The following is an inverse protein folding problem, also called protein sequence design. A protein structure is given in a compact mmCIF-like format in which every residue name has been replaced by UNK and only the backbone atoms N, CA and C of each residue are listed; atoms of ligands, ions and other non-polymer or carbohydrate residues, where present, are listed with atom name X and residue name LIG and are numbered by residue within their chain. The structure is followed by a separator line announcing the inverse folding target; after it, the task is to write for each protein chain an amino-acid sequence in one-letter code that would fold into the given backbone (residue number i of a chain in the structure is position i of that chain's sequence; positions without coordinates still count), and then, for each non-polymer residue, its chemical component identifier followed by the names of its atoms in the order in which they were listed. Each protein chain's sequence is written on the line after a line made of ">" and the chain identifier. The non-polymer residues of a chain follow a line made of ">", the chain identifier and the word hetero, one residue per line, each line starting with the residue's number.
data_IF_860067900877
#
_entry.id   IF_860067900877
#
_cell.length_a   1.000
_cell.length_b   1.000
_cell.length_c   1.000
_cell.angle_alpha   90.00
_cell.angle_beta   90.00
_cell.angle_gamma   90.00
#
_symmetry.space_group_name_H-M   'P 1'
#
loop_
_entity.id
_entity.type
_entity.pdbx_description
1 polymer ?
#
# COMPACT_ATOMS: atom_id res chain seq x y z
N UNK A 1 23.34 -25.45 -13.44
CA UNK A 1 22.30 -25.18 -13.65
C UNK A 1 21.90 -25.90 -11.45
N UNK A 2 21.58 -25.15 -10.88
CA UNK A 2 21.49 -25.40 -9.60
C UNK A 2 20.49 -26.29 -9.43
N UNK A 3 20.19 -27.34 -8.97
CA UNK A 3 19.34 -28.35 -8.62
C UNK A 3 17.88 -27.64 -7.35
N UNK A 4 17.00 -27.29 -7.63
CA UNK A 4 16.39 -26.69 -6.91
C UNK A 4 15.96 -27.53 -6.44
N UNK A 5 15.98 -27.33 -5.05
CA UNK A 5 15.37 -28.39 -3.86
C UNK A 5 13.52 -28.30 -3.80
N UNK A 6 13.36 -29.72 -4.06
CA UNK A 6 12.09 -29.93 -3.96
C UNK A 6 10.90 -29.52 -2.93
N UNK A 7 11.49 -29.36 -1.69
CA UNK A 7 10.77 -27.96 -0.70
C UNK A 7 10.68 -27.19 -0.89
N UNK A 8 11.81 -26.31 -2.02
CA UNK A 8 11.61 -24.68 -1.93
C UNK A 8 10.38 -24.86 -3.25
N UNK A 9 10.65 -25.77 -4.11
CA UNK A 9 9.09 -26.01 -5.05
C UNK A 9 7.32 -25.92 -4.32
N UNK A 10 7.99 -26.40 -3.25
CA UNK A 10 6.30 -26.65 -2.37
C UNK A 10 6.15 -25.59 -1.63
N UNK A 11 6.95 -25.24 -0.91
CA UNK A 11 7.42 -24.15 0.01
C UNK A 11 6.09 -22.50 -1.12
N UNK A 12 7.22 -22.46 -2.19
CA UNK A 12 6.15 -21.28 -2.97
C UNK A 12 5.23 -21.06 -3.76
N UNK A 13 4.95 -22.88 -3.92
CA UNK A 13 3.14 -23.35 -4.18
C UNK A 13 2.17 -23.27 -3.35
N UNK A 14 2.71 -22.74 -1.74
CA UNK A 14 2.01 -22.92 -0.73
C UNK A 14 1.52 -20.97 -0.42
N UNK A 15 2.70 -20.92 -0.30
CA UNK A 15 2.77 -19.03 -0.38
C UNK A 15 2.10 -19.16 -1.43
N UNK A 16 2.30 -19.14 -2.52
CA UNK A 16 1.22 -18.29 -3.69
C UNK A 16 -0.36 -18.74 -3.60
N UNK A 17 -0.72 -20.05 -3.17
CA UNK A 17 -2.31 -20.54 -2.66
C UNK A 17 -2.60 -19.57 -1.62
N UNK A 18 -1.74 -19.53 0.03
CA UNK A 18 -2.08 -18.34 0.84
C UNK A 18 -2.32 -16.75 0.12
N UNK A 19 -1.66 -16.59 -0.46
CA UNK A 19 -1.91 -15.11 -1.11
C UNK A 19 -3.36 -15.18 -2.27
N UNK A 20 -3.90 -16.09 -2.71
CA UNK A 20 -4.81 -16.04 -3.47
C UNK A 20 -5.72 -16.14 -2.87
N UNK A 21 -5.86 -16.64 -1.52
CA UNK A 21 -6.45 -17.25 -0.83
C UNK A 21 -6.86 -15.65 -0.16
N UNK A 22 -6.07 -15.30 0.44
CA UNK A 22 -5.69 -14.02 1.23
C UNK A 22 -6.45 -12.91 0.50
N UNK A 23 -6.42 -12.65 -0.85
CA UNK A 23 -6.79 -11.51 -1.47
C UNK A 23 -8.33 -11.83 -1.82
N UNK A 24 -8.83 -12.73 -2.18
CA UNK A 24 -10.29 -13.69 -2.75
C UNK A 24 -10.95 -12.99 -1.08
N UNK A 25 -10.35 -13.33 0.03
CA UNK A 25 -11.04 -12.75 1.27
C UNK A 25 -10.80 -11.42 1.22
N UNK A 26 -9.52 -10.94 0.88
CA UNK A 26 -9.91 -9.24 1.14
C UNK A 26 -11.13 -8.74 0.70
N UNK A 27 -11.17 -9.09 -0.99
CA UNK A 27 -11.93 -8.80 -2.12
C UNK A 27 -13.52 -9.61 -1.37
N UNK A 28 -14.19 -10.65 -0.55
CA UNK A 28 -14.89 -10.64 0.24
C UNK A 28 -15.50 -9.70 1.43
N UNK A 29 -14.49 -9.73 2.01
CA UNK A 29 -14.55 -8.70 2.87
C UNK A 29 -14.99 -7.34 2.96
N UNK A 30 -14.61 -6.51 2.04
CA UNK A 30 -14.69 -5.40 1.75
C UNK A 30 -16.71 -5.36 1.38
N UNK A 31 -16.73 -6.20 0.06
CA UNK A 31 -18.46 -6.02 -0.16
C UNK A 31 -19.32 -5.69 1.19
N UNK A 32 -19.37 -6.37 2.40
CA UNK A 32 -20.07 -6.51 3.29
C UNK A 32 -19.61 -5.11 4.34
N UNK A 33 -17.87 -4.51 4.46
CA UNK A 33 -17.93 -3.47 4.53
C UNK A 33 -18.49 -1.80 3.89
N UNK A 34 -18.35 -2.21 2.74
CA UNK A 34 -18.67 -1.22 1.25
C UNK A 34 -20.07 -0.73 1.69
N UNK A 35 -21.48 -1.95 1.81
CA UNK A 35 -22.76 -2.54 2.28
C UNK A 35 -23.08 -1.91 3.89
N UNK A 36 -21.82 -1.88 4.47
CA UNK A 36 -22.59 -1.00 5.85
C UNK A 36 -22.11 0.03 6.08
N UNK A 37 -20.87 0.56 5.32
CA UNK A 37 -20.93 2.23 4.66
C UNK A 37 -22.09 2.84 4.06
N UNK A 38 -22.42 2.18 2.86
CA UNK A 38 -23.57 2.82 2.47
C UNK A 38 -24.91 2.58 2.82
N UNK A 39 -25.39 1.73 4.04
CA UNK A 39 -26.41 1.99 4.72
C UNK A 39 -26.73 2.44 5.86
N UNK A 40 -25.09 3.06 6.52
CA UNK A 40 -25.08 4.23 7.25
C UNK A 40 -24.88 5.85 7.17
N UNK A 41 -24.93 5.57 4.89
CA UNK A 41 -24.89 6.63 4.58
C UNK A 41 -25.52 8.17 5.37
N UNK A 42 -26.88 7.32 5.39
CA UNK A 42 -27.82 8.43 5.44
C UNK A 42 -28.08 8.52 6.81
N UNK A 43 -27.22 8.23 8.30
CA UNK A 43 -26.72 8.72 9.53
C UNK A 43 -25.53 9.47 9.56
N UNK A 44 -25.25 9.11 8.50
CA UNK A 44 -23.89 9.95 8.85
C UNK A 44 -23.60 11.21 7.73
N UNK A 45 -22.74 12.17 7.78
CA UNK A 45 -22.21 12.63 6.61
C UNK A 45 -22.01 12.47 5.29
N UNK A 46 -22.42 12.68 4.05
CA UNK A 46 -22.28 11.95 2.85
C UNK A 46 -20.77 12.27 2.69
N UNK A 47 -19.78 13.08 3.14
CA UNK A 47 -18.35 13.56 3.08
C UNK A 47 -17.59 12.22 3.80
N UNK A 48 -18.42 11.96 4.54
CA UNK A 48 -17.88 11.03 5.68
C UNK A 48 -17.90 9.33 5.52
N UNK A 49 -18.84 9.25 4.93
CA UNK A 49 -19.17 7.67 4.32
C UNK A 49 -18.14 7.72 2.59
N UNK A 50 -18.24 9.00 1.74
CA UNK A 50 -17.59 8.59 0.70
C UNK A 50 -15.83 8.50 1.08
N UNK A 51 -15.47 9.09 2.15
CA UNK A 51 -14.43 8.98 2.67
C UNK A 51 -13.73 7.48 3.33
N UNK A 52 -15.01 6.72 3.81
CA UNK A 52 -14.55 5.43 4.37
C UNK A 52 -14.74 4.57 3.36
N UNK A 53 -15.43 4.84 2.64
CA UNK A 53 -15.84 3.81 1.12
C UNK A 53 -14.33 3.52 0.03
N UNK A 54 -14.01 4.97 0.36
CA UNK A 54 -12.55 5.00 -0.68
C UNK A 54 -11.21 4.84 0.60
N UNK A 55 -11.29 4.85 1.60
CA UNK A 55 -10.27 3.92 2.48
C UNK A 55 -10.13 2.40 2.41
N UNK A 56 -11.45 1.75 1.63
CA UNK A 56 -12.25 -0.07 1.87
C UNK A 56 -11.39 0.23 0.45
N UNK A 57 -11.81 0.70 -0.51
CA UNK A 57 -11.50 0.26 -2.06
C UNK A 57 -9.86 1.26 -2.27
N UNK A 58 -8.83 1.73 -1.76
CA UNK A 58 -7.39 1.67 -1.89
C UNK A 58 -7.32 0.59 -0.77
N UNK A 59 -7.45 0.12 0.06
CA UNK A 59 -6.95 -1.12 0.76
C UNK A 59 -7.23 -2.01 -0.28
N UNK A 60 -8.03 -2.57 -0.69
CA UNK A 60 -8.48 -3.65 -1.74
C UNK A 60 -7.51 -3.67 -2.94
N UNK A 61 -6.99 -1.99 -3.70
CA UNK A 61 -6.65 -2.00 -4.79
C UNK A 61 -5.27 -1.79 -4.09
N UNK A 62 -4.86 -1.91 -3.28
CA UNK A 62 -3.53 -2.02 -3.28
C UNK A 62 -3.10 -3.67 -2.77
N UNK A 63 -4.29 -3.83 -1.92
CA UNK A 63 -3.96 -5.84 -1.99
C UNK A 63 -3.91 -6.52 -3.40
N UNK A 64 -4.50 -6.04 -4.06
CA UNK A 64 -4.63 -6.55 -5.91
C UNK A 64 -3.20 -6.17 -6.08
N UNK A 65 -2.93 -5.16 -6.45
CA UNK A 65 -1.02 -4.76 -6.78
C UNK A 65 0.04 -5.69 -5.95
N UNK A 66 -0.59 -5.65 -4.81
CA UNK A 66 0.45 -6.24 -3.73
C UNK A 66 0.59 -7.74 -4.56
N UNK A 67 -0.41 -8.53 -4.47
CA UNK A 67 -0.72 -9.79 -4.71
C UNK A 67 -0.99 -10.37 -5.96
N UNK A 68 -1.21 -9.27 -7.09
CA UNK A 68 -1.80 -10.37 -8.55
C UNK A 68 -0.41 -9.31 -8.99
N UNK A 69 -0.05 -8.38 -9.13
CA UNK A 69 0.78 -7.80 -9.87
C UNK A 69 2.55 -7.83 -9.70
N UNK A 70 2.51 -7.76 -8.22
CA UNK A 70 3.78 -7.54 -7.49
C UNK A 70 4.51 -8.90 -7.14
N UNK A 71 3.46 -9.64 -6.53
CA UNK A 71 4.02 -11.09 -6.15
C UNK A 71 5.15 -11.10 -4.85
N UNK A 72 5.63 -10.46 -4.09
CA UNK A 72 6.21 -10.24 -3.36
C UNK A 72 7.18 -11.44 -2.78
N UNK A 73 8.40 -12.46 -3.62
CA UNK A 73 8.68 -13.43 -2.52
C UNK A 73 9.54 -12.82 -1.27
N UNK A 74 8.42 -12.10 -0.26
CA UNK A 74 9.50 -12.03 1.26
C UNK A 74 9.85 -13.09 1.55
N UNK A 75 10.72 -14.26 1.38
CA UNK A 75 11.17 -15.45 2.10
C UNK A 75 13.07 -14.95 2.66
N UNK A 76 13.49 -13.79 2.11
CA UNK A 76 14.49 -13.74 2.42
C UNK A 76 14.81 -12.13 3.37
N UNK A 77 16.12 -12.44 4.35
CA UNK A 77 16.23 -11.07 5.23
C UNK A 77 17.34 -10.29 3.59
N UNK A 78 17.42 -10.95 3.17
CA UNK A 78 18.15 -10.42 1.83
C UNK A 78 17.03 -9.71 1.09
N UNK A 79 16.54 -8.62 0.96
CA UNK A 79 15.52 -7.79 0.05
C UNK A 79 15.97 -8.36 -1.77
N UNK A 80 15.86 -9.74 -2.18
CA UNK A 80 16.05 -9.75 -3.02
C UNK A 80 14.10 -9.83 -3.69
N UNK A 81 13.55 -8.84 -4.00
CA UNK A 81 12.38 -8.68 -5.13
C UNK A 81 12.55 -9.21 -6.47
N UNK A 82 12.57 -10.64 -6.41
CA UNK A 82 12.57 -11.24 -7.49
C UNK A 82 11.04 -11.58 -8.13
N UNK A 83 10.54 -10.70 -8.69
CA UNK A 83 9.51 -11.16 -9.55
C UNK A 83 9.41 -12.25 -10.90
N UNK A 84 9.12 -13.73 -9.99
CA UNK A 84 9.77 -14.81 -10.95
C UNK A 84 7.85 -15.23 -11.70
N UNK A 85 6.73 -15.32 -11.24
CA UNK A 85 5.88 -16.06 -11.86
C UNK A 85 4.67 -15.32 -11.46
N UNK A 86 4.25 -13.56 -11.94
CA UNK A 86 3.47 -12.81 -11.64
C UNK A 86 2.13 -13.26 -12.56
N UNK A 87 0.93 -13.17 -11.93
CA UNK A 87 -0.30 -13.92 -12.19
C UNK A 87 -0.93 -12.54 -13.61
N UNK A 88 -0.37 -11.75 -14.10
CA UNK A 88 -0.62 -11.07 -14.69
C UNK A 88 0.87 -10.41 -14.84
N UNK A 89 1.57 -10.87 -16.45
CA UNK A 89 3.05 -10.78 -16.80
C UNK A 89 2.83 -9.16 -17.43
N UNK A 90 2.92 -8.03 -16.71
CA UNK A 90 2.64 -6.49 -17.20
C UNK A 90 4.02 -6.29 -17.76
N UNK A 91 4.41 -5.88 -18.75
CA UNK A 91 5.94 -5.35 -18.59
C UNK A 91 6.49 -4.18 -17.66
N UNK A 92 7.38 -4.46 -16.80
CA UNK A 92 8.00 -3.63 -15.81
C UNK A 92 8.92 -4.19 -14.67
N UNK A 93 10.08 -2.99 -14.55
CA UNK A 93 10.88 -3.96 -13.38
C UNK A 93 10.61 -3.90 -11.98
N UNK A 94 10.74 -4.82 -11.30
CA UNK A 94 10.57 -4.91 -9.70
C UNK A 94 9.86 -3.57 -8.72
N UNK A 95 11.56 -2.79 -9.30
CA UNK A 95 11.19 -1.23 -8.91
C UNK A 95 9.65 -0.63 -8.65
N UNK A 96 9.69 -0.46 -9.67
CA UNK A 96 8.27 -0.01 -10.82
C UNK A 96 6.85 -0.41 -9.89
N UNK A 97 6.82 -1.59 -9.82
CA UNK A 97 5.68 -2.48 -9.03
C UNK A 97 5.90 -2.32 -7.42
N UNK A 98 7.18 -2.11 -6.58
CA UNK A 98 7.06 -1.70 -5.40
C UNK A 98 6.65 0.04 -5.12
N UNK A 99 7.02 0.92 -5.93
CA UNK A 99 6.83 2.25 -6.06
C UNK A 99 5.39 2.00 -6.09
N UNK A 100 4.54 1.68 -7.23
CA UNK A 100 3.29 1.58 -7.04
C UNK A 100 2.50 1.18 -5.85
N UNK A 101 2.97 0.00 -5.48
CA UNK A 101 2.22 -0.44 -4.07
C UNK A 101 2.50 0.77 -2.77
N UNK A 102 3.92 1.09 -2.44
CA UNK A 102 4.29 2.27 -1.70
C UNK A 102 2.90 3.47 -2.21
N UNK A 103 3.31 4.36 -2.98
CA UNK A 103 2.39 5.01 -3.61
C UNK A 103 0.62 4.70 -2.81
N UNK A 104 0.42 3.60 -3.39
CA UNK A 104 -1.23 3.22 -3.23
C UNK A 104 -1.29 3.29 -1.53
N UNK A 105 -0.53 2.84 -0.94
CA UNK A 105 -0.56 2.63 0.82
C UNK A 105 -0.28 3.76 1.09
N UNK A 106 0.53 4.85 0.95
CA UNK A 106 0.97 6.04 1.34
C UNK A 106 -0.42 7.14 1.10
N UNK A 107 -1.39 6.93 -0.36
CA UNK A 107 -2.54 7.74 -0.20
C UNK A 107 -3.42 7.32 0.37
N UNK A 108 -3.34 6.63 1.59
CA UNK A 108 -4.65 6.25 2.93
C UNK A 108 -4.21 6.99 3.53
N UNK A 109 -2.63 7.61 3.89
CA UNK A 109 -2.63 8.76 4.84
C UNK A 109 -3.44 9.92 4.90
N UNK A 110 -3.43 10.72 3.91
CA UNK A 110 -4.14 11.98 3.39
C UNK A 110 -5.88 11.78 3.83
N UNK A 111 -6.37 10.45 2.53
CA UNK A 111 -7.53 9.83 3.43
C UNK A 111 -8.12 9.49 4.84
N UNK A 112 -6.97 9.19 5.47
CA UNK A 112 -7.40 8.74 7.01
C UNK A 112 -7.47 9.74 7.89
N UNK A 113 -6.28 11.32 7.85
CA UNK A 113 -6.79 12.48 8.22
C UNK A 113 -7.78 13.28 7.60
N UNK A 114 -7.97 13.12 6.29
CA UNK A 114 -9.46 13.81 6.11
C UNK A 114 -10.56 13.36 6.97
N UNK A 115 -10.75 11.86 7.17
CA UNK A 115 -11.87 10.85 7.60
C UNK A 115 -11.81 11.43 9.66
N UNK A 116 -10.74 11.19 9.87
CA UNK A 116 -10.59 11.83 11.50
C UNK A 116 -10.46 13.38 11.59
N UNK A 117 -10.42 14.27 10.72
CA UNK A 117 -10.85 15.33 10.66
C UNK A 117 -12.39 15.42 10.21
N UNK A 118 -13.08 14.51 9.50
CA UNK A 118 -14.51 15.21 9.57
C UNK A 118 -15.33 14.21 11.01
N UNK A 119 -14.73 13.14 11.43
CA UNK A 119 -15.41 12.60 12.47
C UNK A 119 -15.21 13.32 13.72
N UNK A 120 -14.47 14.29 13.78
CA UNK A 120 -14.24 15.38 15.06
C UNK A 120 -14.79 16.17 14.72
N UNK A 121 -15.08 16.84 13.89
CA UNK A 121 -15.76 18.10 13.12
C UNK A 121 -16.93 18.01 12.87
N UNK A 122 -17.90 17.13 13.13
CA UNK A 122 -19.06 16.95 12.71
C UNK A 122 -19.88 18.86 12.82
N UNK A 123 -20.59 18.74 12.03
CA UNK A 123 -20.18 19.98 11.33
C UNK A 123 -21.78 20.50 12.29
N UNK A 124 -20.98 22.05 12.53
CA UNK A 124 -21.71 22.90 12.89
C UNK A 124 -23.46 23.27 12.09
N UNK A 125 -23.38 22.78 11.13
CA UNK A 125 -24.93 22.98 10.64
C UNK A 125 -26.02 21.51 10.53
N UNK A 126 -25.40 20.76 11.00
CA UNK A 126 -26.24 19.35 11.37
C UNK A 126 -26.22 18.75 12.67
N UNK A 127 -26.72 19.70 13.44
CA UNK A 127 -27.37 19.16 14.86
C UNK A 127 -27.41 18.09 15.57
N UNK A 128 -26.27 17.30 15.66
CA UNK A 128 -25.41 16.25 16.17
C UNK A 128 -23.92 16.48 16.74
N UNK A 129 -24.12 17.88 17.03
CA UNK A 129 -22.45 18.02 18.09
C UNK A 129 -22.71 16.92 19.13
N UNK A 130 -21.69 16.31 19.20
CA UNK A 130 -21.53 15.72 20.43
C UNK A 130 -21.02 16.68 21.56
N UNK A 131 -21.85 17.08 22.96
CA UNK A 131 -21.98 18.17 23.52
C UNK A 131 -20.54 18.62 23.75
N UNK A 132 -19.69 17.80 23.88
CA UNK A 132 -18.27 18.42 23.94
C UNK A 132 -17.34 18.87 23.52
N UNK A 133 -17.70 18.66 22.43
CA UNK A 133 -16.28 18.86 21.18
C UNK A 133 -15.78 20.36 21.05
N UNK A 134 -14.82 20.34 22.17
CA UNK A 134 -14.23 22.06 21.70
C UNK A 134 -13.57 22.36 20.77
N UNK A 135 -13.20 21.47 19.92
CA UNK A 135 -11.92 22.05 19.00
C UNK A 135 -12.62 22.10 17.73
N UNK A 136 -13.06 23.52 17.32
CA UNK A 136 -13.99 23.84 15.70
C UNK A 136 -12.55 24.28 15.03
N UNK A 137 -12.18 23.53 14.06
CA UNK A 137 -11.49 24.22 13.36
C UNK A 137 -11.88 24.84 11.68
N UNK A 138 -11.34 25.98 11.62
CA UNK A 138 -12.17 26.96 9.99
C UNK A 138 -11.88 25.96 8.78
N UNK A 139 -12.90 25.63 8.57
CA UNK A 139 -12.43 24.88 6.84
C UNK A 139 -11.42 25.10 5.94
N UNK A 140 -10.80 26.41 6.38
CA UNK A 140 -9.29 26.68 6.03
C UNK A 140 -8.11 26.24 6.47
N UNK A 141 -8.04 26.04 7.37
CA UNK A 141 -7.08 24.94 8.58
C UNK A 141 -7.01 23.98 8.12
N UNK A 142 -8.58 22.96 8.02
CA UNK A 142 -8.56 21.71 7.62
C UNK A 142 -7.93 21.14 6.58
N UNK A 143 -8.27 22.14 5.28
CA UNK A 143 -7.67 21.73 3.86
C UNK A 143 -6.60 21.85 4.07
N UNK A 144 -5.70 22.97 4.53
CA UNK A 144 -4.11 23.37 4.96
C UNK A 144 -3.76 21.82 5.99
N UNK A 145 -4.28 21.38 6.71
CA UNK A 145 -3.74 19.95 7.76
C UNK A 145 -4.00 18.89 6.01
N UNK A 146 -4.72 18.73 6.13
CA UNK A 146 -4.68 17.54 4.77
C UNK A 146 -3.89 17.77 3.62
N UNK A 147 -3.75 19.23 3.11
CA UNK A 147 -2.43 19.56 2.28
C UNK A 147 -0.84 19.47 2.84
N UNK A 148 -0.62 19.55 4.12
CA UNK A 148 0.48 19.03 4.59
C UNK A 148 0.67 17.46 4.59
N UNK A 149 -0.57 17.01 5.40
CA UNK A 149 -0.01 15.39 5.60
C UNK A 149 -0.13 15.28 4.05
N UNK A 150 -1.09 15.35 2.87
CA UNK A 150 -1.12 14.64 1.87
C UNK A 150 0.95 14.91 1.10
N UNK A 151 1.13 16.74 1.55
CA UNK A 151 2.14 16.94 1.18
C UNK A 151 3.60 16.40 2.06
N UNK A 152 3.50 15.61 3.27
CA UNK A 152 4.63 14.84 4.25
C UNK A 152 4.43 13.32 3.62
N UNK A 153 3.35 12.89 3.03
CA UNK A 153 3.14 11.35 2.73
C UNK A 153 3.87 11.48 0.86
N UNK A 154 3.77 12.30 0.62
CA UNK A 154 4.79 11.89 -1.28
C UNK A 154 6.27 12.68 -0.60
N UNK A 155 6.68 13.47 0.46
CA UNK A 155 7.74 13.78 0.57
C UNK A 155 8.18 12.29 1.15
N UNK A 156 7.78 11.29 2.14
CA UNK A 156 8.58 10.58 2.70
C UNK A 156 8.37 9.21 1.19
N UNK A 157 7.38 9.31 0.51
CA UNK A 157 7.06 8.46 -0.26
C UNK A 157 8.78 8.45 -1.29
N UNK A 158 8.77 9.84 -2.12
CA UNK A 158 9.49 10.39 -2.41
C UNK A 158 11.36 9.78 -2.15
N UNK A 159 11.61 10.24 -1.26
CA UNK A 159 12.93 9.81 -0.10
C UNK A 159 12.79 8.36 -0.16
N UNK A 160 11.70 7.28 -0.09
CA UNK A 160 11.71 5.55 -0.01
C UNK A 160 12.07 5.38 -1.44
N UNK A 161 11.80 6.06 -2.77
CA UNK A 161 12.08 5.53 -3.61
C UNK A 161 12.92 5.83 -3.77
N UNK A 162 13.72 6.90 -3.51
CA UNK A 162 15.20 7.12 -3.86
C UNK A 162 16.46 6.48 -3.26
N UNK A 163 15.71 5.96 -1.73
CA UNK A 163 16.75 5.03 -1.02
C UNK A 163 16.64 4.17 -1.72
N UNK A 164 15.42 3.22 -2.25
CA UNK A 164 15.46 2.17 -2.95
C UNK A 164 16.00 2.28 -3.99
N UNK A 165 16.30 3.34 -4.88
CA UNK A 165 16.96 3.15 -6.24
C UNK A 165 18.41 3.20 -5.90
N UNK A 166 18.79 3.80 -4.80
CA UNK A 166 20.17 4.20 -4.55
C UNK A 166 20.65 2.86 -4.12
N UNK A 167 20.03 2.43 -3.27
CA UNK A 167 20.25 0.68 -2.51
C UNK A 167 20.38 -0.33 -3.79
N UNK A 168 19.51 -0.42 -4.73
CA UNK A 168 19.49 -1.24 -5.63
C UNK A 168 20.71 -1.11 -6.71
N UNK A 169 21.29 0.06 -6.81
CA UNK A 169 22.44 0.23 -7.93
C UNK A 169 23.82 -0.45 -7.06
N UNK A 170 23.59 0.56 -5.60
CA UNK A 170 25.09 -0.04 -4.93
C UNK A 170 24.81 -1.99 -4.89
N UNK A 171 23.83 -2.66 -4.95
CA UNK A 171 23.78 -3.90 -4.73
C UNK A 171 23.93 -4.31 -6.27
N UNK A 172 23.70 -3.85 -7.27
CA UNK A 172 24.44 -4.22 -8.74
C UNK A 172 25.62 -4.13 -8.98
N UNK A 173 26.20 -3.10 -8.44
CA UNK A 173 27.74 -2.39 -9.10
C UNK A 173 28.37 -3.69 -7.50
N UNK A 174 28.16 -3.44 -6.68
CA UNK A 174 28.42 -4.72 -5.36
C UNK A 174 28.87 -6.28 -6.11
N UNK A 175 27.60 -6.85 -7.27
CA UNK A 175 27.72 -8.14 -7.75
C UNK A 175 28.70 -7.80 -8.89
N UNK A 176 28.22 -6.95 -9.88
CA UNK A 176 29.76 -6.88 -10.75
C UNK A 176 30.99 -7.02 -10.13
N UNK A 177 31.47 -6.37 -9.48
CA UNK A 177 33.10 -5.92 -8.50
C UNK A 177 33.18 -7.80 -8.34
N UNK A 178 32.07 -8.27 -7.36
CA UNK A 178 32.36 -9.90 -7.40
C UNK A 178 32.70 -10.94 -8.31
N UNK A 179 31.80 -10.20 -9.30
CA UNK A 179 32.19 -11.23 -10.44
C UNK A 179 33.76 -10.73 -10.78
N UNK A 180 33.87 -9.76 -10.78
CA UNK A 180 35.27 -9.30 -11.71
C UNK A 180 36.33 -10.00 -11.06
N UNK A 181 36.44 -10.01 -9.62
CA UNK A 181 37.43 -10.87 -8.23
C UNK A 181 37.40 -12.30 -8.86
N UNK A 182 36.22 -12.84 -9.03
CA UNK A 182 36.49 -14.11 -9.42
C UNK A 182 37.04 -14.51 -10.84
N UNK A 183 36.46 -13.34 -11.69
CA UNK A 183 37.51 -13.71 -13.38
C UNK A 183 38.93 -13.28 -13.30
N UNK A 184 39.50 -12.52 -12.30
CA UNK A 184 40.72 -12.49 -12.33
C UNK A 184 41.60 -13.66 -11.54
N UNK A 185 40.62 -14.33 -10.74
CA UNK A 185 41.43 -15.54 -9.94
C UNK A 185 41.42 -16.52 -10.84
N UNK A 186 40.89 -16.40 -11.97
CA UNK A 186 40.67 -17.96 -12.61
C UNK A 186 42.05 -17.73 -14.29
#
# INVERSE_FOLDING_TARGET
>A
MRVVSPLSLQLHYVIKTIRHISTVLSMLFAVPALIVVALCANRVSTRYSVLLSLIVVLGVVADIVLQILWDPLMLLPATCILRENPLIPIPGGPNLYYEIWVGLIALNVPVFGACFLERHQVNYLEAVQNIGSKFLLPIFVRHFLIGILAFGTFIICSSLMISWHTLSRLRAASTLSDNLKKFHAS
#
